data_IF_507316213487
#
_entry.id   IF_507316213487
#
_cell.length_a   1.000
_cell.length_b   1.000
_cell.length_c   1.000
_cell.angle_alpha   90.00
_cell.angle_beta   90.00
_cell.angle_gamma   90.00
#
_symmetry.space_group_name_H-M   'P 1'
#
loop_
_entity.id
_entity.type
_entity.pdbx_description
1 polymer ?
#
# COMPACT_ATOMS: atom_id res chain seq x y z
N UNK A 1 -28.09 9.37 -5.94
CA UNK A 1 -26.58 9.97 -6.31
C UNK A 1 -25.73 8.97 -7.04
N UNK A 2 -25.12 9.34 -8.52
CA UNK A 2 -24.10 8.48 -8.32
C UNK A 2 -23.04 8.59 -7.77
N UNK A 3 -22.30 7.88 -8.02
CA UNK A 3 -21.14 7.49 -6.91
C UNK A 3 -19.41 8.39 -7.50
N UNK A 4 -18.93 9.08 -7.09
CA UNK A 4 -17.35 9.41 -7.90
C UNK A 4 -17.00 8.41 -7.87
N UNK A 5 -15.68 9.07 -8.99
CA UNK A 5 -15.05 7.90 -9.39
C UNK A 5 -13.85 7.81 -8.13
N UNK A 6 -13.53 8.34 -7.69
CA UNK A 6 -12.88 8.25 -5.97
C UNK A 6 -13.63 7.42 -5.68
N UNK A 7 -14.94 7.07 -4.95
CA UNK A 7 -15.64 6.33 -4.11
C UNK A 7 -15.31 4.94 -4.64
N UNK A 8 -16.04 4.91 -5.90
CA UNK A 8 -15.82 3.66 -6.54
C UNK A 8 -14.26 3.07 -6.33
N UNK A 9 -13.41 3.84 -6.58
CA UNK A 9 -12.24 3.06 -6.72
C UNK A 9 -11.92 2.23 -5.36
N UNK A 10 -12.19 3.64 -4.39
CA UNK A 10 -11.79 3.58 -2.61
C UNK A 10 -12.42 2.13 -2.33
N UNK A 11 -13.91 1.63 -2.84
CA UNK A 11 -14.67 0.26 -2.68
C UNK A 11 -14.17 -0.59 -3.14
N UNK A 12 -13.91 -0.39 -4.89
CA UNK A 12 -12.58 -1.74 -5.04
C UNK A 12 -11.86 -2.15 -4.12
N UNK A 13 -10.86 -1.35 -3.93
CA UNK A 13 -9.36 -1.36 -2.70
C UNK A 13 -10.05 -1.85 -1.54
N UNK A 14 -11.15 -1.49 -1.07
CA UNK A 14 -11.60 -2.65 0.37
C UNK A 14 -11.90 -3.79 -0.29
N UNK A 15 -12.59 -4.05 -0.91
CA UNK A 15 -13.51 -5.14 -1.60
C UNK A 15 -11.86 -6.19 -1.91
N UNK A 16 -11.09 -5.74 -2.21
CA UNK A 16 -9.61 -6.66 -2.40
C UNK A 16 -8.89 -6.66 -0.72
N UNK A 17 -9.11 -5.73 -0.48
CA UNK A 17 -8.16 -5.71 0.66
C UNK A 17 -9.59 -6.89 2.01
N UNK A 18 -10.75 -7.22 1.70
CA UNK A 18 -11.49 -8.28 2.53
C UNK A 18 -11.32 -9.48 1.82
N UNK A 19 -11.10 -9.55 0.72
CA UNK A 19 -10.60 -10.73 -0.03
C UNK A 19 -9.39 -11.26 1.30
N UNK A 20 -8.34 -10.65 0.63
CA UNK A 20 -7.12 -10.93 0.99
C UNK A 20 -6.86 -11.24 2.71
N UNK A 21 -7.76 -10.06 3.44
CA UNK A 21 -7.97 -10.78 4.74
C UNK A 21 -8.51 -11.80 5.14
N UNK A 22 -9.65 -11.98 4.74
CA UNK A 22 -11.07 -12.60 5.21
C UNK A 22 -11.05 -14.28 4.49
N UNK A 23 -10.18 -13.70 3.11
CA UNK A 23 -10.34 -14.82 2.24
C UNK A 23 -9.18 -16.25 2.20
N UNK A 24 -7.95 -14.78 2.18
CA UNK A 24 -6.59 -15.58 2.56
C UNK A 24 -5.82 -15.68 3.51
N UNK A 25 -6.63 -14.80 4.77
CA UNK A 25 -5.75 -15.10 6.03
C UNK A 25 -4.69 -14.20 6.32
N UNK A 26 -4.38 -13.19 5.14
CA UNK A 26 -3.62 -11.77 5.19
C UNK A 26 -3.63 -10.77 6.76
N UNK A 27 -2.54 -11.04 7.41
CA UNK A 27 -2.71 -9.68 8.47
C UNK A 27 -3.40 -8.76 7.72
N UNK A 28 -3.89 -7.97 8.01
CA UNK A 28 -4.41 -6.81 7.82
C UNK A 28 -3.79 -5.31 8.15
N UNK A 29 -2.86 -5.72 9.05
CA UNK A 29 -1.67 -4.52 9.22
C UNK A 29 -0.77 -4.91 8.63
N UNK A 30 -0.46 -5.62 7.13
CA UNK A 30 0.95 -5.45 6.36
C UNK A 30 0.00 -4.87 4.85
N UNK A 31 -1.37 -5.14 4.35
CA UNK A 31 -1.99 -4.06 3.73
C UNK A 31 -2.88 -2.69 3.96
N UNK A 32 -2.52 -1.98 2.88
CA UNK A 32 -3.29 -0.36 3.10
C UNK A 32 -3.70 -0.52 1.77
N UNK A 33 -5.39 -0.21 1.52
CA UNK A 33 -6.22 0.42 0.52
C UNK A 33 -6.42 1.62 0.44
N UNK A 34 -6.42 2.17 -0.90
CA UNK A 34 -6.22 3.24 -1.12
C UNK A 34 -7.43 3.52 -2.93
N UNK A 35 -7.97 4.64 -3.19
CA UNK A 35 -8.82 4.76 -4.38
C UNK A 35 -8.51 5.96 -4.64
N UNK A 36 -7.88 6.02 -5.94
CA UNK A 36 -6.49 7.31 -6.49
C UNK A 36 -7.94 7.78 -7.54
N UNK A 37 -9.27 7.56 -7.26
CA UNK A 37 -10.01 7.86 -8.41
C UNK A 37 -9.43 8.21 -9.80
N UNK A 38 -9.51 9.38 -10.29
CA UNK A 38 -9.26 10.09 -11.69
C UNK A 38 -7.98 10.59 -11.69
N UNK A 39 -7.25 10.87 -10.56
CA UNK A 39 -6.22 11.62 -10.43
C UNK A 39 -5.22 10.99 -10.76
N UNK A 40 -4.26 9.85 -11.01
CA UNK A 40 -3.83 9.64 -11.72
C UNK A 40 -3.89 8.29 -12.60
N UNK A 41 -3.82 8.66 -13.66
CA UNK A 41 -4.05 8.14 -15.55
C UNK A 41 -2.83 7.77 -15.63
N UNK A 42 -3.02 6.20 -16.26
CA UNK A 42 -1.80 5.70 -16.57
C UNK A 42 -1.44 6.02 -18.32
N UNK A 43 -2.61 6.25 -18.69
CA UNK A 43 -2.63 6.33 -20.01
C UNK A 43 -3.81 7.48 -20.43
N UNK A 44 -3.60 7.81 -21.64
CA UNK A 44 -4.50 9.05 -21.85
C UNK A 44 -6.06 8.63 -21.94
N UNK A 45 -6.87 9.69 -21.26
CA UNK A 45 -7.91 9.20 -21.34
C UNK A 45 -8.78 9.93 -22.61
N UNK A 46 -8.67 10.16 -23.92
CA UNK A 46 -9.00 10.40 -24.61
C UNK A 46 -9.30 9.86 -25.93
N UNK A 47 -8.56 8.51 -25.58
CA UNK A 47 -9.02 7.25 -26.61
C UNK A 47 -9.65 6.41 -26.00
N UNK A 48 -11.20 5.91 -26.32
CA UNK A 48 -11.90 5.01 -25.75
C UNK A 48 -11.02 3.56 -25.13
N UNK A 49 -10.09 3.23 -25.90
CA UNK A 49 -9.71 2.01 -25.29
C UNK A 49 -8.52 2.37 -24.73
N UNK A 50 -7.54 3.48 -24.75
CA UNK A 50 -6.44 3.96 -23.74
C UNK A 50 -7.50 4.33 -22.09
N UNK A 51 -8.57 4.84 -22.18
CA UNK A 51 -9.51 4.99 -21.47
C UNK A 51 -10.14 4.04 -20.30
N UNK A 52 -10.54 2.84 -21.31
CA UNK A 52 -10.61 1.38 -20.23
C UNK A 52 -9.26 0.97 -19.62
N UNK A 53 -8.39 1.16 -20.31
CA UNK A 53 -7.03 0.34 -19.17
C UNK A 53 -6.78 1.19 -17.66
N UNK A 54 -7.29 2.29 -17.77
CA UNK A 54 -7.14 3.44 -16.43
C UNK A 54 -8.26 2.35 -15.14
N UNK A 55 -8.94 2.21 -15.53
CA UNK A 55 -9.50 0.69 -14.70
C UNK A 55 -8.54 0.02 -14.65
N UNK A 56 -8.23 0.11 -13.54
CA UNK A 56 -7.32 -0.86 -13.45
C UNK A 56 -6.75 -0.77 -11.62
N UNK A 57 -6.18 -1.58 -10.86
CA UNK A 57 -5.93 -2.24 -9.54
C UNK A 57 -4.37 -2.38 -9.51
N UNK A 58 -3.09 -1.78 -8.92
CA UNK A 58 -2.15 -1.61 -8.91
C UNK A 58 -1.67 -2.45 -7.14
N UNK A 59 -0.94 -3.25 -7.20
CA UNK A 59 -0.17 -3.78 -5.98
C UNK A 59 1.01 -3.23 -5.86
N UNK A 60 1.47 -2.85 -4.61
CA UNK A 60 2.68 -1.75 -4.17
C UNK A 60 2.97 -2.94 -3.28
N UNK A 61 4.38 -3.40 -3.50
CA UNK A 61 4.87 -4.21 -2.49
C UNK A 61 6.37 -3.57 -1.45
N UNK A 62 6.45 -3.18 -0.52
CA UNK A 62 6.91 -2.20 0.09
C UNK A 62 7.34 -3.39 1.19
N UNK A 63 8.96 -3.42 0.81
CA UNK A 63 9.79 -4.00 2.13
C UNK A 63 10.07 -3.36 3.06
N UNK A 64 10.21 -3.30 4.38
CA UNK A 64 10.71 -2.44 5.34
C UNK A 64 12.08 -2.84 5.43
N UNK A 65 13.50 -1.58 5.16
CA UNK A 65 14.50 -1.95 5.65
C UNK A 65 15.05 -2.73 7.01
N UNK A 66 15.49 -3.78 6.95
CA UNK A 66 15.70 -4.81 8.23
C UNK A 66 16.93 -3.61 9.21
N UNK A 67 16.26 -3.07 10.43
CA UNK A 67 16.93 -2.00 11.41
C UNK A 67 18.15 -3.33 11.62
N UNK A 68 19.13 -2.68 11.41
CA UNK A 68 20.55 -3.93 11.58
C UNK A 68 21.08 -3.61 12.90
N UNK A 69 20.81 -4.79 13.81
CA UNK A 69 21.51 -4.52 14.79
C UNK A 69 23.29 -3.85 14.75
N UNK A 70 23.45 -3.31 15.80
CA UNK A 70 24.72 -2.78 15.79
C UNK A 70 25.94 -3.44 16.04
N UNK A 71 26.95 -4.11 15.47
CA UNK A 71 27.79 -5.44 15.46
C UNK A 71 28.54 -5.04 17.10
N UNK A 72 28.43 -3.86 17.27
CA UNK A 72 29.15 -3.64 18.99
C UNK A 72 28.61 -2.95 20.03
N UNK A 73 27.48 -3.01 20.04
CA UNK A 73 26.19 -2.40 21.25
C UNK A 73 25.68 -3.73 21.57
N UNK A 74 25.06 -3.82 22.65
CA UNK A 74 23.98 -4.02 23.40
C UNK A 74 22.67 -3.10 23.56
N UNK A 75 21.97 -3.83 22.93
CA UNK A 75 20.13 -3.29 23.61
C UNK A 75 19.43 -3.07 24.42
N UNK A 76 19.95 -2.19 25.45
CA UNK A 76 18.65 -1.75 26.85
C UNK A 76 17.43 -1.20 26.43
N UNK A 77 16.27 -1.70 26.35
CA UNK A 77 15.49 -0.33 26.11
C UNK A 77 15.48 0.77 25.42
N UNK A 78 16.07 0.22 24.12
CA UNK A 78 16.46 1.66 23.01
C UNK A 78 16.55 2.39 23.49
N UNK A 79 17.65 2.95 23.95
CA UNK A 79 18.67 3.51 24.59
C UNK A 79 20.32 3.05 23.59
N UNK A 80 20.55 4.13 23.14
CA UNK A 80 22.26 3.88 22.48
C UNK A 80 23.10 4.23 23.45
N UNK A 81 23.85 3.61 24.14
CA UNK A 81 25.19 3.79 24.64
C UNK A 81 26.18 3.88 23.78
N UNK A 82 27.47 4.68 23.50
CA UNK A 82 28.77 4.90 22.79
C UNK A 82 29.36 3.78 24.26
N UNK A 83 30.04 2.55 23.93
CA UNK A 83 30.86 2.70 25.10
C UNK A 83 32.24 3.48 24.46
N UNK A 84 32.61 4.65 24.90
CA UNK A 84 34.33 5.08 24.52
C UNK A 84 35.16 3.99 25.17
N UNK A 85 36.18 3.35 24.36
CA UNK A 85 37.36 3.13 24.53
C UNK A 85 38.26 4.56 25.04
#
# INVERSE_FOLDING_TARGET
EEKSNQEVSAMRALRILQYLTEGKNISIERITAFGWGEHHPAYSNRILETRKQNNRIDFLFVHRPKKQKPKDGFIFKDFFFRSFE
#
